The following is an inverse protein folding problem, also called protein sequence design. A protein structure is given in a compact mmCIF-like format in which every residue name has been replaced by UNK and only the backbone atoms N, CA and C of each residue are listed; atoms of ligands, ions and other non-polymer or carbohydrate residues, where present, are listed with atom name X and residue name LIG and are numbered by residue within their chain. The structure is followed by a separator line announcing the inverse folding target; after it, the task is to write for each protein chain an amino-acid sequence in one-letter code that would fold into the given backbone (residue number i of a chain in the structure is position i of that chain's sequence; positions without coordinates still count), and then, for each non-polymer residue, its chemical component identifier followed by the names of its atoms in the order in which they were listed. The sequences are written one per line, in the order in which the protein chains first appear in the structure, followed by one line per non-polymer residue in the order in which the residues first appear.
data_IF_689107523159
#
_entry.id   IF_689107523159
#
_cell.length_a   1.000
_cell.length_b   1.000
_cell.length_c   1.000
_cell.angle_alpha   90.00
_cell.angle_beta   90.00
_cell.angle_gamma   90.00
#
_symmetry.space_group_name_H-M   'P 1'
#
loop_
_entity.id
_entity.type
_entity.pdbx_description
1 polymer ?
#
# COMPACT_ATOMS: atom_id res chain seq x y z
N UNK A 1 -49.32 49.87 -9.58
CA UNK A 1 -48.55 48.19 -9.98
C UNK A 1 -47.07 48.16 -8.89
N UNK A 2 -47.57 47.32 -7.78
CA UNK A 2 -46.42 47.11 -6.99
C UNK A 2 -46.06 45.79 -7.07
N UNK A 3 -45.15 44.92 -7.92
CA UNK A 3 -44.59 43.48 -8.08
C UNK A 3 -44.15 43.34 -6.91
N UNK A 4 -44.63 42.48 -6.14
CA UNK A 4 -44.08 41.53 -4.81
C UNK A 4 -43.55 40.33 -5.41
N UNK A 5 -41.70 40.39 -5.03
CA UNK A 5 -40.89 39.51 -5.77
C UNK A 5 -41.09 38.63 -4.34
N UNK A 6 -41.67 37.43 -4.39
CA UNK A 6 -41.64 36.05 -3.37
C UNK A 6 -39.72 35.34 -3.93
N UNK A 7 -39.06 35.52 -2.87
CA UNK A 7 -37.93 34.99 -2.88
C UNK A 7 -37.98 33.79 -2.45
N UNK A 8 -38.50 32.39 -2.90
CA UNK A 8 -38.21 31.20 -2.61
C UNK A 8 -36.92 30.76 -2.14
N UNK A 9 -36.55 30.85 -0.58
CA UNK A 9 -35.60 30.05 -0.08
C UNK A 9 -35.90 28.69 0.27
N UNK A 10 -35.13 27.86 -0.87
CA UNK A 10 -35.59 26.48 -0.94
C UNK A 10 -34.20 26.17 0.24
N UNK A 11 -34.95 25.67 1.67
CA UNK A 11 -34.46 25.08 2.76
C UNK A 11 -33.89 23.49 2.73
N UNK A 12 -33.26 23.56 1.53
CA UNK A 12 -33.24 21.95 1.00
C UNK A 12 -31.27 21.75 1.50
N UNK A 13 -30.73 21.64 2.46
CA UNK A 13 -29.53 20.65 2.87
C UNK A 13 -28.57 21.14 3.89
N UNK A 14 -29.22 20.49 5.01
CA UNK A 14 -28.21 20.60 6.34
C UNK A 14 -27.92 18.80 6.50
N UNK A 15 -29.64 18.25 6.79
CA UNK A 15 -29.70 16.59 7.14
C UNK A 15 -28.99 15.88 5.49
N UNK A 16 -29.31 16.01 4.46
CA UNK A 16 -29.16 15.33 3.56
C UNK A 16 -27.19 15.23 2.80
N UNK A 17 -26.56 16.54 3.32
CA UNK A 17 -25.01 16.86 3.41
C UNK A 17 -24.52 15.96 4.73
N UNK A 18 -25.35 16.22 5.84
CA UNK A 18 -24.79 15.75 6.93
C UNK A 18 -24.68 13.57 7.11
N UNK A 19 -26.12 13.35 6.29
CA UNK A 19 -25.81 12.18 5.88
C UNK A 19 -24.98 11.75 4.79
N UNK A 20 -24.94 12.21 3.77
CA UNK A 20 -23.73 12.14 2.97
C UNK A 20 -22.28 12.04 3.29
N UNK A 21 -22.10 13.33 4.31
CA UNK A 21 -20.76 12.91 4.74
C UNK A 21 -20.60 12.05 5.43
N UNK A 22 -21.48 11.14 6.67
CA UNK A 22 -21.11 10.71 7.08
C UNK A 22 -20.78 8.67 6.22
N UNK A 23 -21.09 8.89 5.39
CA UNK A 23 -20.92 7.56 4.21
C UNK A 23 -19.89 7.14 3.82
N UNK A 24 -18.88 8.04 3.83
CA UNK A 24 -17.51 8.59 3.19
C UNK A 24 -16.46 8.45 4.71
N UNK A 25 -16.97 8.64 5.73
CA UNK A 25 -15.98 8.63 7.30
C UNK A 25 -15.69 7.74 7.12
N UNK A 26 -13.56 7.44 7.58
CA UNK A 26 -13.10 6.54 8.19
C UNK A 26 -13.95 5.32 8.83
N UNK A 27 -14.17 3.68 8.77
CA UNK A 27 -14.33 2.75 9.32
C UNK A 27 -13.31 2.28 10.16
N UNK A 28 -13.08 1.79 11.44
CA UNK A 28 -12.14 1.35 12.23
C UNK A 28 -11.98 0.00 11.86
N UNK A 29 -11.50 -0.52 11.54
CA UNK A 29 -11.78 -2.29 11.31
C UNK A 29 -11.88 -3.21 13.07
N UNK A 30 -11.92 -2.30 13.85
CA UNK A 30 -12.53 -3.44 15.28
C UNK A 30 -11.50 -4.21 15.53
N UNK A 31 -11.42 -4.62 16.60
CA UNK A 31 -10.93 -5.70 17.51
C UNK A 31 -10.32 -6.60 17.31
N UNK A 32 -11.00 -7.22 16.47
CA UNK A 32 -10.24 -8.30 15.09
C UNK A 32 -8.91 -7.96 14.50
N UNK A 33 -8.46 -6.54 13.89
CA UNK A 33 -7.46 -6.31 13.28
C UNK A 33 -6.75 -5.14 14.98
N UNK A 34 -7.41 -4.09 15.32
CA UNK A 34 -6.82 -3.17 15.79
C UNK A 34 -6.50 -3.10 16.95
N UNK A 35 -5.80 -2.75 17.89
CA UNK A 35 -5.52 -3.18 19.30
C UNK A 35 -4.61 -1.81 20.23
N UNK A 36 -4.42 -1.63 21.60
CA UNK A 36 -4.06 -0.75 21.99
C UNK A 36 -2.45 -0.46 21.64
N UNK A 37 -1.56 -1.51 21.45
CA UNK A 37 -0.35 -1.77 20.68
C UNK A 37 0.03 -1.21 19.40
N UNK A 38 -1.21 -0.80 18.61
CA UNK A 38 -0.87 0.17 16.87
C UNK A 38 -0.62 -1.17 16.63
N UNK A 39 -1.33 -0.34 15.01
CA UNK A 39 -0.91 -1.48 14.18
C UNK A 39 -0.99 -0.29 12.56
N UNK A 40 -1.02 -1.00 11.35
CA UNK A 40 -0.52 -0.16 10.24
C UNK A 40 0.05 -0.70 9.09
N UNK A 41 -0.08 -0.07 7.82
CA UNK A 41 1.08 -0.38 6.70
C UNK A 41 -0.08 -2.22 6.34
N UNK A 42 -1.44 -1.77 5.91
CA UNK A 42 -2.15 -2.47 5.38
C UNK A 42 -2.10 -2.88 3.90
N UNK A 43 -1.99 -3.90 4.06
CA UNK A 43 -1.69 -4.50 2.27
C UNK A 43 -2.75 -5.50 1.81
N UNK A 44 -4.16 -4.86 1.61
CA UNK A 44 -5.24 -5.84 1.07
C UNK A 44 -5.11 -6.60 -0.51
N UNK A 45 -5.19 -8.37 -0.19
CA UNK A 45 -5.00 -8.64 -1.39
C UNK A 45 -6.46 -8.31 -2.20
N UNK A 46 -6.09 -8.60 -3.80
CA UNK A 46 -6.64 -8.30 -4.76
C UNK A 46 -8.46 -8.60 -4.40
N UNK A 47 -8.72 -9.67 -4.58
CA UNK A 47 -9.24 -10.38 -3.95
C UNK A 47 -10.81 -9.68 -2.99
N UNK A 48 -9.78 -8.72 -1.82
CA UNK A 48 -10.36 -8.34 -0.86
C UNK A 48 -10.54 -9.29 0.32
N UNK A 49 -10.39 -10.29 0.87
CA UNK A 49 -10.69 -11.11 1.38
C UNK A 49 -9.43 -11.72 2.43
N UNK A 50 -8.24 -11.11 2.32
CA UNK A 50 -6.80 -11.09 3.31
C UNK A 50 -6.43 -9.72 3.33
N UNK A 51 -5.69 -9.75 4.38
CA UNK A 51 -5.42 -8.20 5.05
C UNK A 51 -3.69 -8.69 5.29
N UNK A 52 -2.66 -7.90 5.54
CA UNK A 52 -1.54 -8.07 5.76
C UNK A 52 -1.00 -6.90 6.32
N UNK A 53 -0.51 -6.47 7.49
CA UNK A 53 -0.35 -5.10 8.23
C UNK A 53 1.07 -5.69 9.17
N UNK A 54 1.70 -4.75 9.68
CA UNK A 54 2.33 -4.59 11.26
C UNK A 54 1.45 -4.37 12.08
N UNK A 55 1.88 -5.15 13.22
CA UNK A 55 1.66 -4.52 14.93
C UNK A 55 2.41 -4.73 15.55
N UNK A 56 2.58 -4.06 16.91
CA UNK A 56 3.63 -3.74 17.66
C UNK A 56 3.68 -4.95 18.07
N UNK A 57 4.89 -5.77 18.52
CA UNK A 57 4.99 -6.79 19.49
C UNK A 57 6.20 -6.52 20.29
N UNK A 58 5.63 -6.70 21.34
CA UNK A 58 7.17 -6.32 22.28
C UNK A 58 7.97 -7.98 22.31
N UNK A 59 9.95 -7.45 22.43
CA UNK A 59 10.25 -8.95 22.10
C UNK A 59 11.33 -8.71 23.33
N UNK A 60 11.27 -9.40 24.10
CA UNK A 60 11.97 -9.65 25.19
C UNK A 60 13.49 -10.01 25.04
N UNK A 61 13.46 -10.47 23.92
CA UNK A 61 15.57 -10.40 23.48
C UNK A 61 15.85 -8.93 23.18
N UNK A 62 14.72 -8.17 22.20
CA UNK A 62 15.64 -6.95 22.03
C UNK A 62 15.01 -5.93 23.30
N UNK A 63 14.20 -6.27 24.25
CA UNK A 63 14.05 -5.02 25.28
C UNK A 63 12.99 -3.98 24.72
N UNK A 64 12.12 -4.10 23.13
CA UNK A 64 11.21 -3.02 22.93
C UNK A 64 10.61 -3.92 22.43
N UNK A 65 9.55 -2.88 21.86
CA UNK A 65 8.66 -3.53 21.24
C UNK A 65 8.88 -3.57 19.44
N UNK A 66 8.60 -4.34 18.59
CA UNK A 66 8.89 -4.60 17.04
C UNK A 66 7.74 -3.93 16.23
N UNK A 67 7.87 -3.69 15.39
CA UNK A 67 6.94 -4.12 13.72
C UNK A 67 7.00 -5.36 13.18
N UNK A 68 5.89 -6.42 13.83
CA UNK A 68 6.04 -7.57 13.49
C UNK A 68 4.94 -8.03 12.48
N UNK A 69 5.20 -8.65 11.17
CA UNK A 69 4.01 -8.65 10.23
C UNK A 69 2.76 -9.87 10.10
N UNK A 70 1.52 -9.37 10.20
CA UNK A 70 0.43 -10.16 10.64
C UNK A 70 -0.54 -10.28 9.29
N UNK A 71 -1.58 -11.55 9.54
CA UNK A 71 -2.40 -11.11 8.52
C UNK A 71 -3.63 -11.60 9.55
N UNK A 72 -4.55 -11.25 8.76
CA UNK A 72 -6.24 -11.70 9.07
C UNK A 72 -6.85 -12.32 7.26
N UNK A 73 -7.98 -12.71 7.88
CA UNK A 73 -9.18 -13.72 6.59
C UNK A 73 -10.54 -12.73 7.20
N UNK A 74 -11.32 -12.41 6.09
CA UNK A 74 -12.84 -12.38 6.39
C UNK A 74 -13.31 -13.70 6.50
N UNK A 75 -13.87 -13.83 7.16
CA UNK A 75 -15.13 -15.38 7.33
C UNK A 75 -16.35 -15.32 6.06
N UNK A 76 -17.03 -16.49 5.75
CA UNK A 76 -17.98 -16.10 4.67
C UNK A 76 -19.25 -14.99 5.06
N UNK A 77 -19.28 -14.33 6.28
CA UNK A 77 -20.54 -13.30 5.90
C UNK A 77 -19.56 -11.79 5.87
N UNK A 78 -17.89 -11.82 5.51
CA UNK A 78 -17.62 -10.70 5.01
C UNK A 78 -16.83 -10.23 6.58
N UNK A 79 -16.78 -10.51 7.89
CA UNK A 79 -15.83 -10.68 8.98
C UNK A 79 -14.38 -10.70 9.08
N UNK A 80 -13.38 -9.72 9.30
CA UNK A 80 -12.59 -9.91 9.95
C UNK A 80 -12.23 -10.71 11.06
N UNK A 81 -11.43 -11.96 10.76
CA UNK A 81 -11.71 -12.91 11.71
C UNK A 81 -9.58 -12.09 12.70
N UNK A 82 -10.03 -12.82 13.85
CA UNK A 82 -8.19 -12.37 14.57
C UNK A 82 -7.44 -12.45 13.79
N UNK A 83 -6.65 -11.67 14.04
CA UNK A 83 -5.55 -11.69 12.98
C UNK A 83 -4.50 -13.04 13.71
N UNK A 84 -3.43 -13.07 12.91
CA UNK A 84 -2.46 -14.63 12.86
C UNK A 84 -0.84 -13.90 12.69
N UNK A 85 -0.36 -13.77 13.58
CA UNK A 85 1.07 -13.74 13.38
C UNK A 85 1.99 -14.19 12.06
N UNK A 86 2.72 -14.30 11.45
CA UNK A 86 3.42 -14.93 10.55
C UNK A 86 4.24 -15.16 10.67
N UNK A 87 4.93 -16.42 10.83
CA UNK A 87 6.08 -16.91 11.23
C UNK A 87 7.25 -16.60 10.44
N UNK A 88 8.21 -16.90 10.22
CA UNK A 88 9.36 -17.15 9.47
C UNK A 88 8.96 -17.52 8.01
N UNK A 89 9.73 -16.60 7.02
CA UNK A 89 10.95 -15.56 6.88
C UNK A 89 10.20 -14.19 7.20
N UNK A 90 8.66 -14.02 7.73
CA UNK A 90 7.68 -12.45 7.51
C UNK A 90 8.46 -11.93 8.93
N UNK A 91 8.60 -12.45 9.21
CA UNK A 91 9.69 -12.48 11.58
C UNK A 91 10.58 -12.49 11.12
N UNK A 92 11.40 -12.11 11.47
CA UNK A 92 13.07 -12.69 12.14
C UNK A 92 13.00 -11.71 13.69
N UNK A 93 14.02 -12.07 14.23
CA UNK A 93 14.26 -12.52 15.72
C UNK A 93 14.62 -11.39 16.20
N UNK A 94 15.27 -10.28 15.23
CA UNK A 94 15.83 -8.67 15.57
C UNK A 94 15.72 -8.04 15.30
N UNK A 95 14.79 -7.77 14.04
CA UNK A 95 14.39 -6.10 13.54
C UNK A 95 13.32 -6.19 12.96
N UNK A 96 13.02 -5.40 12.73
CA UNK A 96 10.68 -4.81 12.08
C UNK A 96 10.86 -5.61 10.85
N UNK A 97 9.58 -5.94 10.85
CA UNK A 97 9.02 -6.33 9.84
C UNK A 97 8.34 -5.62 8.54
N UNK A 98 8.82 -5.80 7.41
CA UNK A 98 7.66 -5.11 6.37
C UNK A 98 7.16 -5.74 5.34
N UNK A 99 6.26 -5.62 5.22
CA UNK A 99 4.87 -6.08 4.08
C UNK A 99 4.47 -4.96 3.23
N UNK A 100 5.06 -4.92 1.71
CA UNK A 100 5.14 -3.98 1.03
C UNK A 100 3.90 -4.18 0.08
N UNK A 101 4.00 -5.38 -0.40
CA UNK A 101 2.68 -5.95 -1.81
C UNK A 101 2.39 -6.97 -1.40
N UNK A 102 1.44 -7.26 -2.13
CA UNK A 102 0.80 -9.14 -1.86
C UNK A 102 0.49 -8.79 -3.33
N UNK A 103 0.90 -10.13 -4.10
CA UNK A 103 0.71 -10.38 -5.92
C UNK A 103 -1.26 -10.49 -6.04
N UNK A 104 -1.98 -10.39 -7.11
CA UNK A 104 -3.23 -10.66 -6.87
C UNK A 104 -3.59 -11.79 -6.84
N UNK A 105 -2.81 -12.79 -7.42
CA UNK A 105 -3.12 -14.40 -7.35
C UNK A 105 -2.80 -15.14 -5.91
N UNK A 106 -2.22 -13.80 -4.39
CA UNK A 106 -2.05 -13.70 -3.52
C UNK A 106 -0.69 -15.11 -2.94
N UNK A 107 0.15 -15.40 -4.34
CA UNK A 107 0.98 -16.01 -4.25
C UNK A 107 2.39 -15.72 -4.40
N UNK A 108 2.96 -14.63 -4.16
CA UNK A 108 3.64 -13.76 -4.14
C UNK A 108 3.83 -12.22 -3.10
N UNK A 109 4.49 -12.03 -2.07
CA UNK A 109 4.66 -10.70 -0.70
C UNK A 109 5.99 -10.09 -1.16
N UNK A 110 6.02 -8.97 -0.96
CA UNK A 110 7.28 -8.39 -1.00
C UNK A 110 7.65 -7.61 0.43
N UNK A 111 8.46 -8.08 0.92
CA UNK A 111 9.16 -7.64 2.07
C UNK A 111 10.32 -7.37 2.47
N UNK A 112 10.54 -5.93 3.44
CA UNK A 112 11.82 -5.45 3.74
C UNK A 112 12.81 -6.13 3.91
N UNK A 113 14.06 -6.18 3.74
CA UNK A 113 15.06 -6.56 3.99
C UNK A 113 15.92 -7.04 2.77
N UNK A 114 16.89 -7.41 2.03
CA UNK A 114 17.59 -8.00 1.19
C UNK A 114 18.14 -9.36 1.48
N UNK A 115 17.35 -10.69 1.95
CA UNK A 115 17.88 -12.09 2.02
C UNK A 115 18.21 -12.83 1.29
N UNK A 116 19.37 -13.68 1.51
CA UNK A 116 19.89 -14.64 0.85
C UNK A 116 20.47 -16.01 1.93
N UNK A 117 19.89 -17.06 1.23
CA UNK A 117 19.88 -18.30 1.96
C UNK A 117 19.27 -18.21 3.46
N UNK A 118 18.07 -17.35 3.70
CA UNK A 118 16.83 -17.64 4.79
C UNK A 118 17.58 -16.43 5.37
N UNK A 119 18.75 -15.70 5.62
CA UNK A 119 19.01 -14.53 6.21
C UNK A 119 18.63 -13.35 5.76
N UNK A 120 18.74 -11.78 6.09
CA UNK A 120 18.53 -10.72 5.99
C UNK A 120 19.58 -10.43 6.08
N UNK A 121 20.60 -10.05 4.93
CA UNK A 121 21.73 -9.82 5.02
C UNK A 121 21.97 -8.55 5.12
N UNK A 122 21.25 -7.45 4.18
CA UNK A 122 21.40 -5.94 4.18
C UNK A 122 20.01 -5.16 4.32
N UNK A 123 19.47 -4.06 4.18
CA UNK A 123 18.72 -3.44 3.81
C UNK A 123 18.32 -3.45 2.10
N UNK A 124 16.99 -3.44 2.13
CA UNK A 124 16.59 -3.81 0.67
C UNK A 124 15.37 -4.29 0.47
N UNK A 125 14.63 -5.30 -0.32
CA UNK A 125 13.72 -5.72 -0.92
C UNK A 125 14.16 -7.63 -0.80
N UNK A 126 12.91 -7.89 -0.71
CA UNK A 126 12.69 -9.67 -1.32
C UNK A 126 11.65 -9.77 -1.01
N UNK A 127 11.28 -10.75 -2.53
CA UNK A 127 10.29 -11.84 -2.70
C UNK A 127 10.09 -12.87 -2.04
N UNK A 128 8.74 -13.40 -1.40
CA UNK A 128 8.40 -14.58 -0.80
C UNK A 128 7.34 -14.78 -2.29
N UNK A 129 7.60 -16.08 -2.55
CA UNK A 129 6.98 -17.20 -3.03
C UNK A 129 6.31 -17.96 -2.53
N UNK A 130 5.09 -18.32 -2.56
CA UNK A 130 3.97 -19.53 -2.20
C UNK A 130 4.20 -21.06 -3.10
N UNK A 131 4.52 -22.11 -2.62
CA UNK A 131 4.41 -23.19 -3.02
C UNK A 131 3.18 -23.85 -2.58
N UNK A 132 3.11 -25.16 -2.87
CA UNK A 132 2.29 -26.26 -2.27
C UNK A 132 2.58 -26.70 -0.51
N UNK A 133 3.49 -26.46 -0.64
CA UNK A 133 3.98 -26.50 0.75
C UNK A 133 4.10 -25.20 1.69
N UNK A 134 3.71 -24.33 0.89
CA UNK A 134 4.08 -23.36 2.21
C UNK A 134 4.74 -22.04 0.95
N UNK A 135 4.83 -21.14 2.15
CA UNK A 135 6.08 -20.04 1.46
C UNK A 135 7.57 -20.54 1.66
N UNK A 136 8.14 -19.74 0.55
CA UNK A 136 9.71 -20.47 0.23
C UNK A 136 10.71 -19.53 1.02
N UNK A 137 11.60 -19.78 0.89
CA UNK A 137 12.94 -18.72 1.29
C UNK A 137 12.88 -17.18 0.68
N UNK A 138 13.08 -16.36 1.48
CA UNK A 138 12.52 -15.25 0.28
C UNK A 138 14.07 -14.91 -0.82
N UNK A 139 13.91 -14.33 -1.58
CA UNK A 139 15.00 -14.15 -3.01
C UNK A 139 15.09 -12.57 -2.64
N UNK A 140 16.14 -12.06 -2.39
CA UNK A 140 16.82 -10.87 -2.18
C UNK A 140 17.07 -9.72 -3.83
N UNK A 141 16.27 -8.81 -3.54
CA UNK A 141 16.17 -8.17 -4.95
C UNK A 141 18.00 -7.27 -4.84
N UNK A 142 18.37 -7.24 -5.58
CA UNK A 142 19.63 -6.93 -6.02
C UNK A 142 19.21 -5.66 -6.97
N UNK A 143 19.14 -4.13 -6.04
CA UNK A 143 18.96 -2.88 -6.71
C UNK A 143 20.38 -2.30 -6.64
N UNK A 144 21.07 -2.07 -7.58
CA UNK A 144 22.02 -0.89 -7.19
C UNK A 144 21.92 0.44 -6.63
N UNK A 145 22.94 0.80 -6.27
CA UNK A 145 22.78 2.25 -5.39
C UNK A 145 21.96 2.32 -4.22
N UNK A 146 20.99 1.54 -3.98
CA UNK A 146 20.01 1.46 -2.76
C UNK A 146 20.61 1.93 -1.34
N UNK A 147 21.55 1.06 -1.16
CA UNK A 147 22.05 0.84 0.11
C UNK A 147 23.33 2.81 0.52
N UNK A 148 23.15 3.22 -0.72
CA UNK A 148 24.51 4.26 -0.83
C UNK A 148 22.97 5.93 -0.56
N UNK A 149 22.30 5.79 -0.85
CA UNK A 149 20.94 6.45 -0.81
C UNK A 149 19.88 5.89 0.33
N UNK A 150 19.57 4.93 0.74
CA UNK A 150 18.73 4.85 2.06
C UNK A 150 19.58 5.11 3.24
N UNK A 151 19.58 6.33 3.79
CA UNK A 151 20.44 6.38 4.70
C UNK A 151 19.65 7.11 5.46
N UNK A 152 18.64 7.71 5.48
CA UNK A 152 17.28 7.78 6.36
C UNK A 152 16.86 7.04 7.63
N UNK A 153 15.92 6.39 8.32
CA UNK A 153 15.68 6.47 8.99
C UNK A 153 13.74 5.12 8.73
N UNK A 154 13.56 5.59 7.39
CA UNK A 154 12.36 4.68 6.74
C UNK A 154 12.98 5.08 5.89
N UNK A 155 12.12 3.55 5.28
CA UNK A 155 12.17 3.40 3.89
C UNK A 155 11.32 2.05 3.54
N UNK A 156 10.70 2.32 2.44
CA UNK A 156 9.74 1.22 1.97
C UNK A 156 9.68 1.14 0.38
N UNK A 157 8.51 0.90 -0.10
CA UNK A 157 7.81 0.74 -1.28
C UNK A 157 6.60 -0.16 -1.44
N UNK A 158 6.24 0.11 -3.21
CA UNK A 158 5.47 -1.31 -3.41
C UNK A 158 6.14 -1.46 -4.78
N UNK A 159 5.67 -2.82 -5.55
CA UNK A 159 5.80 -3.22 -6.46
C UNK A 159 5.00 -3.35 -7.49
N UNK A 160 5.38 -2.91 -8.94
CA UNK A 160 4.31 -2.33 -9.87
C UNK A 160 3.36 -3.93 -10.21
N UNK A 161 1.96 -3.57 -10.26
CA UNK A 161 1.13 -4.73 -10.65
C UNK A 161 1.69 -5.40 -11.64
N UNK A 162 2.45 -4.94 -12.49
CA UNK A 162 3.06 -5.70 -13.87
C UNK A 162 4.20 -6.63 -13.88
N UNK A 163 4.62 -6.41 -12.67
CA UNK A 163 5.69 -7.07 -11.64
C UNK A 163 7.33 -6.10 -12.48
N UNK A 164 7.00 -5.12 -13.34
CA UNK A 164 8.34 -4.59 -13.65
C UNK A 164 9.07 -3.92 -13.08
N UNK A 165 8.42 -3.44 -12.24
CA UNK A 165 9.48 -2.65 -11.30
C UNK A 165 8.46 -2.44 -9.93
N UNK A 166 9.71 -1.36 -8.96
CA UNK A 166 9.28 -1.12 -7.74
C UNK A 166 8.91 0.43 -7.59
N UNK A 167 8.10 1.26 -6.83
CA UNK A 167 8.15 2.64 -6.47
C UNK A 167 8.83 2.29 -4.73
N UNK A 168 9.74 2.79 -4.51
CA UNK A 168 10.29 2.90 -3.28
C UNK A 168 10.45 4.23 -2.75
N UNK A 169 10.52 4.47 -1.13
CA UNK A 169 10.38 5.25 -0.72
C UNK A 169 11.71 5.84 0.22
N UNK A 170 12.80 6.53 0.61
CA UNK A 170 13.98 6.28 1.49
C UNK A 170 14.51 8.06 1.75
N UNK A 171 14.59 8.01 2.25
CA UNK A 171 15.87 9.31 2.86
C UNK A 171 17.24 9.44 2.59
N UNK A 172 17.99 10.48 1.74
CA UNK A 172 19.17 10.45 1.69
C UNK A 172 20.13 10.84 2.51
N UNK A 173 19.46 11.61 3.69
CA UNK A 173 20.45 12.14 4.96
C UNK A 173 20.07 11.17 5.86
N UNK A 174 21.35 10.92 6.40
CA UNK A 174 21.28 10.07 7.01
C UNK A 174 20.52 10.72 8.59
N UNK A 175 19.81 9.28 9.01
CA UNK A 175 18.94 9.69 10.41
C UNK A 175 17.58 10.76 10.36
N UNK A 176 17.52 11.29 8.34
CA UNK A 176 16.64 11.83 8.56
C UNK A 176 14.95 10.84 8.56
N UNK A 177 13.91 11.89 8.54
CA UNK A 177 12.45 10.79 8.66
C UNK A 177 11.86 11.48 7.14
N UNK A 178 13.10 12.66 6.48
CA UNK A 178 12.47 13.02 5.14
C UNK A 178 12.44 11.92 3.81
N UNK A 179 11.72 11.39 3.56
CA UNK A 179 11.92 10.84 2.24
C UNK A 179 11.01 11.29 1.03
N UNK A 180 12.10 10.72 0.43
CA UNK A 180 11.69 11.09 -1.62
C UNK A 180 11.26 9.12 -2.28
N UNK A 181 10.37 9.57 -3.34
CA UNK A 181 10.14 8.79 -4.38
C UNK A 181 11.40 8.75 -5.33
N UNK A 182 11.44 7.12 -5.51
CA UNK A 182 12.34 6.76 -6.38
C UNK A 182 11.33 5.61 -7.35
N UNK A 183 11.97 5.57 -8.34
CA UNK A 183 11.36 4.41 -9.09
C UNK A 183 12.88 3.33 -9.21
N UNK A 184 12.52 1.82 -9.66
CA UNK A 184 13.23 0.80 -10.62
C UNK A 184 13.30 -0.03 -10.98
N UNK A 185 13.44 -0.50 -12.12
CA UNK A 185 13.04 -1.29 -13.06
C UNK A 185 13.89 -2.58 -13.38
N UNK A 186 12.98 -4.15 -13.40
CA UNK A 186 13.63 -5.36 -13.62
C UNK A 186 13.80 -5.49 -15.03
N UNK A 187 15.46 -5.87 -14.55
CA UNK A 187 15.80 -6.59 -16.06
C UNK A 187 16.05 -7.97 -16.23
N UNK A 188 15.90 -8.44 -17.46
CA UNK A 188 16.19 -9.51 -18.06
C UNK A 188 16.32 -10.74 -17.19
N UNK A 189 17.46 -10.69 -17.03
CA UNK A 189 18.61 -11.14 -15.86
C UNK A 189 17.89 -10.99 -14.54
N UNK A 190 16.84 -10.79 -13.92
CA UNK A 190 16.14 -10.73 -12.78
C UNK A 190 16.64 -9.63 -11.73
N UNK A 191 17.84 -9.07 -12.07
CA UNK A 191 18.28 -7.91 -11.66
C UNK A 191 17.48 -6.21 -11.29
N UNK A 192 18.00 -5.38 -10.94
CA UNK A 192 17.02 -3.73 -11.31
C UNK A 192 18.08 -3.37 -11.65
N UNK A 193 17.48 -2.13 -12.38
CA UNK A 193 18.33 -1.03 -13.05
C UNK A 193 18.40 0.01 -11.12
N UNK A 194 19.53 0.95 -11.42
CA UNK A 194 19.63 1.95 -10.32
C UNK A 194 18.37 2.60 -10.13
N UNK A 195 18.13 2.74 -8.79
CA UNK A 195 16.88 3.87 -8.32
C UNK A 195 17.02 5.43 -9.25
N UNK A 196 16.13 5.45 -10.08
CA UNK A 196 16.08 6.82 -10.28
C UNK A 196 14.98 7.70 -9.51
N UNK A 197 15.14 8.97 -9.07
CA UNK A 197 14.56 9.69 -8.09
C UNK A 197 13.39 10.29 -9.35
N UNK A 198 12.07 10.36 -8.76
CA UNK A 198 10.66 10.71 -9.51
C UNK A 198 10.87 12.36 -9.42
N UNK A 199 11.71 13.26 -9.65
CA UNK A 199 11.93 14.24 -9.45
C UNK A 199 10.35 15.36 -9.52
N UNK A 200 9.63 15.51 -10.69
CA UNK A 200 8.41 16.01 -10.34
C UNK A 200 7.41 15.19 -9.03
N UNK A 201 7.90 14.75 -8.49
CA UNK A 201 6.97 14.23 -7.06
C UNK A 201 7.66 14.35 -5.75
N UNK A 202 8.80 14.64 -5.81
CA UNK A 202 10.01 14.93 -4.94
C UNK A 202 10.30 16.49 -4.93
N UNK A 203 9.44 17.07 -3.36
CA UNK A 203 9.31 18.61 -3.40
C UNK A 203 9.82 18.50 -1.86
N UNK A 204 10.31 20.07 -1.67
CA UNK A 204 10.30 20.57 -0.35
C UNK A 204 9.59 19.53 1.04
N UNK A 205 9.37 18.21 1.42
CA UNK A 205 8.22 17.67 1.86
C UNK A 205 8.76 16.31 1.87
N UNK A 206 8.32 16.03 2.95
CA UNK A 206 8.29 14.31 3.06
C UNK A 206 7.59 13.37 1.77
N UNK A 207 8.11 12.52 1.20
CA UNK A 207 6.97 11.49 0.20
C UNK A 207 7.01 10.04 1.12
N UNK A 208 5.99 9.51 1.23
CA UNK A 208 6.55 7.89 1.73
C UNK A 208 4.62 7.76 1.56
N UNK A 209 5.74 6.03 1.34
CA UNK A 209 4.73 4.96 1.74
C UNK A 209 3.37 4.88 -0.13
N UNK A 210 4.20 4.65 -0.89
CA UNK A 210 3.69 4.80 -2.42
C UNK A 210 2.77 3.10 -2.62
N UNK A 211 2.21 4.12 -3.07
CA UNK A 211 0.70 2.37 -3.61
C UNK A 211 0.12 2.95 -4.93
N UNK A 212 1.06 2.07 -5.96
CA UNK A 212 0.87 2.03 -7.34
C UNK A 212 -0.93 1.64 -7.82
N UNK A 213 -1.55 1.83 -8.06
CA UNK A 213 -2.92 0.98 -8.48
C UNK A 213 -2.37 -0.12 -9.55
N UNK A 214 -3.73 -0.70 -9.97
CA UNK A 214 -3.85 -2.03 -10.25
C UNK A 214 -3.66 -1.51 -12.02
N UNK A 215 -4.14 0.04 -12.51
CA UNK A 215 -4.32 0.57 -13.82
C UNK A 215 -2.53 0.88 -14.54
N UNK A 216 -1.55 0.64 -12.58
CA UNK A 216 0.02 1.10 -13.26
C UNK A 216 0.31 2.59 -13.52
N UNK A 217 -0.99 3.15 -13.06
CA UNK A 217 -0.70 4.78 -13.99
C UNK A 217 -1.03 5.27 -12.46
N UNK A 218 -2.15 5.67 -11.60
CA UNK A 218 -2.96 6.41 -10.64
C UNK A 218 -2.01 5.81 -9.16
N UNK A 219 -1.42 6.51 -8.89
CA UNK A 219 -0.27 6.47 -7.60
C UNK A 219 -1.03 6.90 -6.74
N UNK A 220 -1.30 6.33 -5.23
CA UNK A 220 -1.53 7.23 -4.03
C UNK A 220 0.02 7.17 -3.03
N UNK A 221 -0.02 8.12 -2.15
CA UNK A 221 1.24 8.26 -1.64
C UNK A 221 0.51 8.98 -0.50
N UNK A 222 1.57 8.38 1.06
CA UNK A 222 1.35 9.92 2.14
C UNK A 222 2.67 11.35 1.76
N UNK A 223 2.32 12.33 2.51
CA UNK A 223 2.96 13.70 2.03
C UNK A 223 2.58 14.93 3.14
N UNK A 224 3.61 15.34 3.58
CA UNK A 224 2.78 16.32 4.71
C UNK A 224 3.08 18.12 3.92
N UNK A 225 2.73 17.65 2.19
CA UNK A 225 3.24 19.07 1.38
C UNK A 225 1.93 20.40 1.56
N UNK A 226 2.11 21.15 1.40
CA UNK A 226 1.37 22.50 1.49
C UNK A 226 -0.39 21.88 0.65
N UNK A 227 -0.97 22.46 1.13
CA UNK A 227 -2.35 22.07 0.63
C UNK A 227 -2.81 21.03 1.54
N UNK A 228 -2.27 20.29 2.84
CA UNK A 228 -3.28 19.19 3.41
C UNK A 228 -3.97 19.32 4.70
N UNK A 229 -4.58 18.72 5.56
CA UNK A 229 -5.35 18.34 6.43
C UNK A 229 -4.52 18.38 7.84
N UNK A 230 -3.54 17.12 7.55
CA UNK A 230 -2.63 17.49 8.60
C UNK A 230 -1.42 17.06 8.58
N UNK A 231 -0.62 16.30 9.50
CA UNK A 231 0.50 15.98 9.49
C UNK A 231 1.35 14.99 8.78
N UNK A 232 0.72 14.24 8.00
CA UNK A 232 0.70 13.27 6.45
C UNK A 232 -0.67 13.04 6.07
N UNK A 233 -0.83 13.57 4.71
CA UNK A 233 -1.80 12.51 4.47
C UNK A 233 -1.65 12.17 3.01
N UNK A 234 -2.85 11.53 2.86
CA UNK A 234 -3.33 11.01 1.31
C UNK A 234 -3.06 12.06 0.61
N UNK A 235 -2.41 11.49 -0.78
CA UNK A 235 -2.05 11.91 -2.09
C UNK A 235 -2.61 11.17 -3.43
N UNK A 236 -3.29 11.87 -4.66
CA UNK A 236 -2.99 11.21 -5.18
C UNK A 236 -2.70 11.83 -6.51
N UNK A 237 -2.06 10.97 -7.48
CA UNK A 237 -1.45 11.70 -8.77
C UNK A 237 -1.77 10.56 -10.08
N UNK A 238 -1.62 10.80 -11.14
CA UNK A 238 -1.68 10.02 -12.71
C UNK A 238 -0.46 10.05 -13.36
N UNK A 239 0.25 8.87 -13.81
CA UNK A 239 1.08 9.04 -15.02
C UNK A 239 0.63 9.20 -16.45
N UNK A 240 1.59 10.22 -16.50
CA UNK A 240 0.96 10.80 -17.48
C UNK A 240 1.65 10.10 -19.24
N UNK A 241 2.96 9.37 -19.18
CA UNK A 241 3.63 8.86 -20.13
C UNK A 241 4.22 8.37 -19.30
N UNK A 242 5.19 6.46 -20.00
CA UNK A 242 6.06 5.53 -20.06
C UNK A 242 7.29 6.11 -19.36
N UNK A 243 7.58 7.36 -18.82
CA UNK A 243 8.93 7.86 -18.05
C UNK A 243 9.15 7.76 -16.95
N UNK A 244 7.64 7.68 -16.49
CA UNK A 244 7.85 7.68 -14.96
C UNK A 244 8.10 9.05 -14.25
N UNK A 245 8.60 9.97 -15.20
CA UNK A 245 9.56 11.77 -14.60
C UNK A 245 8.00 12.42 -15.14
N UNK A 246 6.81 12.00 -15.77
CA UNK A 246 6.07 13.08 -16.37
C UNK A 246 4.46 12.19 -15.57
N UNK A 247 4.06 12.64 -14.18
CA UNK A 247 3.09 13.28 -13.59
C UNK A 247 2.04 14.18 -13.56
N UNK A 248 0.84 14.02 -13.43
CA UNK A 248 -0.25 15.10 -12.63
C UNK A 248 0.02 15.73 -11.83
N UNK A 249 -0.17 17.23 -11.47
CA UNK A 249 0.15 17.49 -10.14
C UNK A 249 -0.72 16.97 -8.98
N UNK A 250 -0.33 16.19 -7.37
CA UNK A 250 -0.62 15.20 -7.11
C UNK A 250 -2.05 16.45 -6.45
N UNK A 251 -3.09 15.58 -6.15
CA UNK A 251 -4.42 16.25 -5.44
C UNK A 251 -4.37 15.23 -4.24
N UNK A 252 -4.58 16.09 -3.01
CA UNK A 252 -4.91 15.11 -2.08
C UNK A 252 -6.35 15.08 -1.68
N UNK A 253 -7.06 13.72 -0.98
CA UNK A 253 -7.68 12.99 -1.39
C UNK A 253 -9.18 13.91 0.02
N UNK A 254 -8.50 14.90 0.04
CA UNK A 254 -9.86 16.17 1.17
C UNK A 254 -10.08 15.38 2.43
N UNK A 255 -10.48 16.15 3.49
CA UNK A 255 -11.31 15.74 5.07
C UNK A 255 -11.80 14.58 5.16
N UNK A 256 -12.44 13.95 3.81
CA UNK A 256 -13.34 12.86 4.34
C UNK A 256 -12.01 11.28 3.93
N UNK A 257 -11.26 11.34 3.82
CA UNK A 257 -10.11 10.49 3.60
C UNK A 257 -8.73 11.04 4.36
N UNK A 258 -8.32 12.24 4.28
CA UNK A 258 -7.11 12.63 5.32
C UNK A 258 -8.13 13.04 6.60
N UNK A 259 -6.97 13.15 7.90
CA UNK A 259 -7.63 13.50 9.26
C UNK A 259 -6.70 14.59 9.37
N UNK A 260 -6.65 15.37 10.63
CA UNK A 260 -5.81 16.52 10.92
C UNK A 260 -4.74 16.03 11.60
N UNK A 261 -4.73 14.34 11.72
CA UNK A 261 -3.38 13.78 12.40
C UNK A 261 -2.36 13.37 11.28
N UNK A 262 -1.88 12.15 11.42
CA UNK A 262 -1.04 11.46 10.33
C UNK A 262 -1.85 10.48 9.48
N UNK A 263 -1.88 10.06 8.61
CA UNK A 263 -2.85 9.33 7.69
C UNK A 263 -1.75 8.62 6.31
N UNK A 264 -1.31 8.08 6.26
CA UNK A 264 -0.27 7.25 5.54
C UNK A 264 -0.81 5.63 5.02
N UNK A 265 -0.08 4.55 4.40
CA UNK A 265 -0.19 3.11 3.81
C UNK A 265 -1.74 2.95 3.13
N UNK A 266 -1.46 3.72 2.09
CA UNK A 266 -3.38 3.28 1.20
C UNK A 266 -2.74 2.13 0.83
N UNK A 267 -4.14 1.04 0.74
CA UNK A 267 -4.09 0.32 -0.11
C UNK A 267 -5.24 -0.25 -0.64
N UNK A 268 -5.77 -0.68 -1.76
CA UNK A 268 -6.61 -0.80 -2.55
C UNK A 268 -7.27 -1.99 -2.94
N UNK A 269 -8.20 -2.97 -3.03
CA UNK A 269 -8.40 -4.05 -3.47
C UNK A 269 -8.42 -3.72 -5.11
N UNK A 270 -8.74 -4.91 -5.98
CA UNK A 270 -9.62 -4.99 -7.09
C UNK A 270 -10.50 -4.15 -7.70
N UNK A 271 -11.23 -3.90 -6.97
CA UNK A 271 -12.66 -3.81 -7.38
C UNK A 271 -13.00 -2.34 -7.12
N UNK A 272 -11.85 -1.46 -6.03
CA UNK A 272 -11.59 -0.17 -5.61
C UNK A 272 -12.61 0.28 -5.05
N UNK A 273 -13.60 -0.36 -4.40
CA UNK A 273 -14.94 0.00 -3.72
C UNK A 273 -13.89 0.99 -2.62
N UNK A 274 -13.53 0.04 -1.65
CA UNK A 274 -12.99 0.62 -0.34
C UNK A 274 -11.43 0.13 -0.16
N UNK A 275 -10.74 1.74 0.18
CA UNK A 275 -9.39 1.70 0.61
C UNK A 275 -9.29 1.34 2.07
N UNK A 276 -8.04 0.96 2.22
CA UNK A 276 -7.42 0.57 3.63
C UNK A 276 -6.61 1.59 4.01
N UNK A 277 -6.36 1.94 4.73
CA UNK A 277 -4.78 3.01 5.34
C UNK A 277 -4.63 3.17 7.12
N UNK A 278 -3.89 3.42 7.21
CA UNK A 278 -3.35 3.70 8.85
C UNK A 278 -3.42 5.30 8.99
N UNK A 279 -4.12 5.82 10.07
CA UNK A 279 -4.67 6.38 10.84
C UNK A 279 -3.90 6.82 12.37
N UNK A 280 -3.52 7.91 12.61
CA UNK A 280 -3.71 8.23 14.39
C UNK A 280 -4.87 8.66 14.87
N UNK A 281 -5.92 9.03 13.97
CA UNK A 281 -7.04 9.77 14.23
C UNK A 281 -8.22 8.86 14.95
N UNK A 282 -8.22 9.33 16.11
CA UNK A 282 -9.50 8.33 17.05
C UNK A 282 -8.87 6.84 17.54
N UNK A 283 -7.54 6.47 17.18
CA UNK A 283 -6.68 4.94 17.47
C UNK A 283 -6.78 4.50 19.05
N UNK A 284 -7.24 3.24 19.00
CA UNK A 284 -7.26 2.58 20.47
C UNK A 284 -5.45 2.66 20.55
N UNK A 285 -4.68 2.96 20.23
CA UNK A 285 -3.12 3.20 20.96
C UNK A 285 -2.36 4.43 19.81
N UNK A 286 -1.13 3.69 19.41
CA UNK A 286 -0.56 4.59 18.43
C UNK A 286 -0.94 5.17 16.84
N UNK A 287 -2.02 4.43 16.32
CA UNK A 287 -2.37 3.67 15.54
C UNK A 287 -3.33 3.13 14.78
N UNK A 288 -4.54 3.40 14.26
CA UNK A 288 -5.48 2.08 13.89
C UNK A 288 -5.14 1.93 11.93
N UNK A 289 -6.01 0.71 11.62
CA UNK A 289 -6.13 0.54 10.67
C UNK A 289 -7.63 0.77 10.40
N UNK A 290 -8.20 1.67 8.74
CA UNK A 290 -9.74 2.13 8.67
C UNK A 290 -9.55 2.15 7.57
N UNK A 291 -10.82 1.28 6.56
CA UNK A 291 -11.42 1.87 5.84
C UNK A 291 -12.59 2.54 5.14
N UNK A 292 -11.80 2.78 4.04
CA UNK A 292 -12.49 3.92 3.78
C UNK A 292 -13.30 4.00 2.02
N UNK A 293 -14.59 4.52 2.03
CA UNK A 293 -15.17 4.47 0.73
C UNK A 293 -14.43 5.31 -0.16
N UNK A 294 -14.07 4.74 -1.52
CA UNK A 294 -13.76 5.68 -2.36
C UNK A 294 -14.84 6.64 -3.17
N UNK A 295 -14.55 7.87 -3.21
CA UNK A 295 -15.67 8.56 -4.17
C UNK A 295 -15.18 8.34 -5.52
N UNK A 296 -15.82 8.41 -6.77
CA UNK A 296 -16.02 7.97 -8.04
C UNK A 296 -14.45 8.42 -8.73
N UNK A 297 -14.21 9.84 -8.63
CA UNK A 297 -12.96 10.74 -8.72
C UNK A 297 -11.64 10.27 -8.38
N UNK A 298 -11.95 9.34 -7.53
CA UNK A 298 -10.65 9.45 -6.67
C UNK A 298 -10.33 7.77 -6.75
N UNK A 299 -10.68 6.94 -7.35
CA UNK A 299 -10.67 5.81 -7.94
C UNK A 299 -9.72 5.63 -8.68
N UNK A 300 -8.57 4.77 -9.18
CA UNK A 300 -8.14 4.25 -10.10
C UNK A 300 -8.95 4.15 -11.25
N UNK A 301 -7.85 4.16 -13.10
CA UNK A 301 -9.11 2.94 -13.94
C UNK A 301 -9.03 1.63 -13.86
N UNK A 302 -10.62 0.89 -14.01
CA UNK A 302 -10.44 0.08 -13.77
C UNK A 302 -9.88 -1.20 -14.80
N UNK A 303 -9.44 -2.35 -14.34
CA UNK A 303 -8.78 -3.06 -15.14
C UNK A 303 -9.42 -4.59 -14.90
N UNK A 304 -8.84 -5.32 -15.97
CA UNK A 304 -9.58 -6.70 -16.19
C UNK A 304 -8.63 -7.68 -14.97
N UNK A 305 -8.63 -8.78 -14.12
CA UNK A 305 -7.98 -9.22 -13.56
C UNK A 305 -8.22 -10.64 -14.14
N UNK A 306 -7.33 -10.98 -14.88
CA UNK A 306 -7.31 -12.92 -15.48
C UNK A 306 -6.38 -13.87 -14.42
N UNK A 307 -7.17 -14.90 -14.14
CA UNK A 307 -6.34 -15.69 -12.67
C UNK A 307 -6.95 -16.62 -13.39
N UNK A 308 -5.85 -17.78 -13.31
CA UNK A 308 -6.39 -19.40 -13.38
C UNK A 308 -5.00 -20.33 -12.71
N UNK A 309 -5.19 -21.64 -12.76
CA UNK A 309 -4.16 -22.46 -12.76
C UNK A 309 -3.46 -23.26 -14.13
N UNK A 310 -2.35 -23.09 -14.80
CA UNK A 310 -1.74 -24.00 -15.56
C UNK A 310 -1.76 -24.93 -15.39
N UNK A 311 -2.33 -25.90 -16.43
CA UNK A 311 -2.39 -27.51 -15.72
C UNK A 311 -1.51 -28.41 -16.72
N UNK A 312 -0.60 -29.72 -16.57
CA UNK A 312 -0.31 -30.52 -17.61
C UNK A 312 -1.63 -31.34 -17.86
N UNK A 313 -1.67 -31.56 -19.02
CA UNK A 313 -2.77 -32.23 -19.52
C UNK A 313 -2.98 -33.73 -19.01
N UNK A 314 -2.07 -34.58 -19.28
CA UNK A 314 -1.40 -36.17 -18.93
C UNK A 314 -1.80 -36.01 -17.45
N UNK A 315 -0.61 -35.41 -16.64
CA UNK A 315 -0.96 -35.77 -14.85
C UNK A 315 -1.51 -34.69 -14.21
N UNK A 316 -2.82 -33.77 -15.21
CA UNK A 316 -3.26 -32.78 -13.65
C UNK A 316 -2.40 -31.51 -13.16
N UNK A 317 -1.21 -32.17 -12.76
CA UNK A 317 -0.56 -31.51 -11.69
C UNK A 317 -0.01 -29.78 -12.36
N UNK A 318 -0.16 -28.74 -11.97
CA UNK A 318 0.31 -27.59 -11.74
C UNK A 318 1.37 -27.62 -12.56
N UNK A 319 1.59 -26.65 -13.58
CA UNK A 319 2.90 -26.23 -14.31
C UNK A 319 3.45 -24.83 -14.60
N UNK A 320 4.73 -24.31 -14.31
CA UNK A 320 4.87 -23.48 -14.69
C UNK A 320 4.80 -22.74 -15.77
N UNK A 321 4.05 -21.71 -16.00
CA UNK A 321 4.26 -20.84 -17.60
C UNK A 321 3.79 -19.37 -17.47
N UNK A 322 4.64 -18.71 -18.15
CA UNK A 322 3.98 -17.59 -19.07
C UNK A 322 3.23 -16.91 -19.60
N UNK A 323 1.98 -16.39 -18.89
CA UNK A 323 0.48 -15.97 -19.40
C UNK A 323 0.41 -14.66 -19.89
N UNK A 324 0.48 -14.63 -21.07
CA UNK A 324 0.48 -13.11 -22.04
C UNK A 324 -1.24 -13.18 -22.43
N UNK A 325 -1.43 -12.08 -22.53
CA UNK A 325 -2.68 -11.74 -22.85
C UNK A 325 -3.18 -10.20 -23.53
N UNK A 326 -3.60 -10.19 -24.47
CA UNK A 326 -3.19 -9.27 -25.83
C UNK A 326 -4.86 -8.49 -25.59
N UNK A 327 -5.73 -7.55 -25.81
CA UNK A 327 -6.91 -6.37 -25.88
C UNK A 327 -6.72 -6.36 -27.23
N UNK A 328 -7.63 -7.62 -28.26
CA UNK A 328 -7.23 -7.15 -29.43
C UNK A 328 -8.46 -5.96 -29.56
N UNK A 329 -8.69 -4.84 -29.13
CA UNK A 329 -9.76 -4.01 -29.39
C UNK A 329 -8.48 -2.28 -29.46
N UNK A 330 -7.45 -3.07 -29.48
CA UNK A 330 -6.97 -1.47 -29.62
C UNK A 330 -5.41 -2.08 -30.67
#
# INVERSE_FOLDING_TARGET
MKTKIIILSILLSSRTFLIAQNAYAPINLGPAINTKNGEGHSVISADGKEIYFWKNLFRQSLNRDVQSAWYSKKDSAGNWKPAKYMGKPFNTDAESSGIFYVSPDNNTILIRGYFKNGERIKEGFSLVTRSQKGWNDPVGLEIPNYIELAKGIYSGGCLMPDGKGLIIYLGEIKDSEDNNLYVTFKKDNDTYTPLVAIKVLNVSANQSTPFIASDNKTLYFSSDRPGGQGNADIWKTTRLDDTWQNWSTPQNLGPTINSADWDAYFSLDAKGEYAYMTSSQNSLGSSDIVKIKLAVENKPEPVVLIKGKVLNKNTNQPVQAKISYENLAT
#
